data_IF_304825081991
#
_entry.id   IF_304825081991
#
_cell.length_a   1.000
_cell.length_b   1.000
_cell.length_c   1.000
_cell.angle_alpha   90.00
_cell.angle_beta   90.00
_cell.angle_gamma   90.00
#
_symmetry.space_group_name_H-M   'P 1'
#
loop_
_entity.id
_entity.type
_entity.pdbx_description
1 polymer ?
#
# COMPACT_ATOMS: atom_id res chain seq x y z
N UNK A 1 -0.35 18.21 21.71
CA UNK A 1 0.72 18.03 20.93
C UNK A 1 -0.10 17.81 19.35
N UNK A 2 -0.14 18.15 18.29
CA UNK A 2 -0.01 17.91 17.26
C UNK A 2 0.81 16.84 16.51
N UNK A 3 0.78 15.70 16.35
CA UNK A 3 1.20 14.59 15.92
C UNK A 3 1.13 15.07 13.85
N UNK A 4 2.55 15.03 13.57
CA UNK A 4 2.92 15.47 12.02
C UNK A 4 2.88 14.04 11.51
N UNK A 5 1.93 13.89 9.94
CA UNK A 5 2.23 12.33 9.25
C UNK A 5 1.88 12.91 7.90
N UNK A 6 3.22 12.40 7.30
CA UNK A 6 3.61 12.62 6.19
C UNK A 6 3.01 11.81 4.82
N UNK A 7 2.07 11.88 4.46
CA UNK A 7 1.79 10.80 3.03
C UNK A 7 2.96 11.21 1.61
N UNK A 8 3.29 9.75 0.89
CA UNK A 8 3.96 9.95 -0.02
C UNK A 8 3.44 8.50 -0.78
N UNK A 9 4.06 8.52 -2.15
CA UNK A 9 4.07 7.63 -2.89
C UNK A 9 4.86 6.36 -2.03
N UNK A 10 4.95 5.14 -1.89
CA UNK A 10 5.46 4.11 -1.46
C UNK A 10 6.57 3.89 -2.41
N UNK A 11 8.12 3.52 -1.95
CA UNK A 11 8.81 3.11 -2.56
C UNK A 11 9.45 1.40 -2.34
N UNK A 12 10.36 0.75 -2.72
CA UNK A 12 11.05 -0.42 -2.54
C UNK A 12 11.35 -0.29 -1.22
N UNK A 13 11.75 0.71 -0.53
CA UNK A 13 12.31 0.87 1.22
C UNK A 13 11.32 0.64 1.86
N UNK A 14 10.09 0.80 1.68
CA UNK A 14 8.98 0.31 2.57
C UNK A 14 8.10 -0.66 2.63
N UNK A 15 8.36 -1.84 1.37
CA UNK A 15 7.99 -3.16 1.38
C UNK A 15 7.99 -3.52 2.55
N UNK A 16 9.26 -3.80 3.41
CA UNK A 16 9.06 -4.46 4.85
C UNK A 16 8.46 -4.40 5.87
N UNK A 17 8.34 -2.55 6.01
CA UNK A 17 7.51 -2.24 7.24
C UNK A 17 5.81 -2.15 6.13
N UNK A 18 5.42 -2.00 5.26
CA UNK A 18 4.30 -2.26 4.88
C UNK A 18 3.95 -3.19 5.18
N UNK A 19 4.13 -4.52 4.86
CA UNK A 19 4.28 -5.66 5.15
C UNK A 19 3.93 -6.05 6.73
N UNK A 20 4.77 -5.48 7.24
CA UNK A 20 4.58 -5.53 8.93
C UNK A 20 3.30 -4.81 9.19
N UNK A 21 3.34 -4.10 8.47
CA UNK A 21 1.71 -2.91 9.22
C UNK A 21 0.45 -3.63 8.74
N UNK A 22 0.62 -4.44 7.77
CA UNK A 22 -0.83 -5.71 7.78
C UNK A 22 -1.09 -6.45 8.19
N UNK A 23 0.04 -7.29 8.45
CA UNK A 23 0.32 -8.14 9.76
C UNK A 23 -0.20 -7.71 11.08
N UNK A 24 0.26 -6.65 11.02
CA UNK A 24 -0.30 -5.97 12.76
C UNK A 24 -1.72 -5.51 12.85
N UNK A 25 -2.30 -4.95 11.55
CA UNK A 25 -3.58 -4.65 11.35
C UNK A 25 -4.91 -5.85 11.50
N UNK A 26 -4.74 -6.63 10.20
CA UNK A 26 -5.65 -7.51 9.82
C UNK A 26 -6.07 -9.13 10.62
N UNK A 27 -4.58 -9.55 11.50
CA UNK A 27 -4.61 -10.86 12.10
C UNK A 27 -4.39 -11.61 11.41
N UNK A 28 -4.56 -11.77 10.26
CA UNK A 28 -3.68 -12.67 9.39
C UNK A 28 -3.01 -12.11 8.23
N UNK A 29 -2.49 -13.26 7.74
CA UNK A 29 -1.32 -12.60 6.24
C UNK A 29 -2.05 -12.22 5.04
N UNK A 30 -3.28 -12.69 4.97
CA UNK A 30 -3.73 -12.40 3.45
C UNK A 30 -4.30 -10.79 3.04
N UNK A 31 -4.05 -9.94 3.52
CA UNK A 31 -3.77 -8.57 3.05
C UNK A 31 -2.57 -8.72 2.51
N UNK A 32 -1.63 -9.06 3.53
CA UNK A 32 -0.34 -8.24 3.34
C UNK A 32 0.43 -9.04 2.11
N UNK A 33 -0.30 -10.73 1.82
CA UNK A 33 0.13 -11.42 0.92
C UNK A 33 -0.46 -10.84 -0.87
N UNK A 34 -1.65 -10.54 -0.43
CA UNK A 34 -2.82 -9.84 -1.36
C UNK A 34 -1.76 -8.68 -1.93
N UNK A 35 -1.19 -7.50 -1.20
CA UNK A 35 -0.42 -6.39 -1.29
C UNK A 35 0.76 -6.56 -2.36
N UNK A 36 1.53 -7.92 -2.13
CA UNK A 36 2.91 -8.64 -2.55
C UNK A 36 2.21 -8.98 -3.71
N UNK A 37 1.11 -9.70 -4.06
CA UNK A 37 0.85 -9.86 -5.35
C UNK A 37 0.45 -9.20 -6.24
N UNK A 38 0.05 -7.93 -5.96
CA UNK A 38 -0.84 -6.99 -6.74
C UNK A 38 0.64 -6.29 -6.94
N UNK A 39 1.32 -5.86 -6.34
CA UNK A 39 2.74 -5.04 -6.48
C UNK A 39 3.67 -5.97 -7.62
N UNK A 40 3.64 -7.50 -7.89
CA UNK A 40 4.32 -8.34 -8.97
C UNK A 40 3.37 -8.24 -10.49
N UNK A 41 2.25 -7.72 -10.38
CA UNK A 41 1.23 -7.88 -11.01
C UNK A 41 1.19 -6.21 -12.00
N UNK A 42 1.81 -6.43 -13.48
CA UNK A 42 2.14 -5.16 -14.31
C UNK A 42 0.73 -5.13 -14.56
N UNK A 43 -0.40 -5.34 -15.12
CA UNK A 43 -1.80 -5.40 -15.33
C UNK A 43 -2.41 -4.71 -14.55
N UNK A 44 -1.97 -4.79 -13.04
CA UNK A 44 -2.93 -4.18 -12.05
C UNK A 44 -2.30 -2.97 -11.34
N UNK A 45 -0.55 -3.01 -11.46
CA UNK A 45 0.05 -2.00 -10.55
C UNK A 45 -0.24 -0.64 -11.38
N UNK A 46 -0.47 0.23 -10.34
CA UNK A 46 -0.17 1.60 -11.18
C UNK A 46 0.85 2.47 -10.53
N UNK A 47 2.08 3.19 -10.83
CA UNK A 47 3.16 3.61 -10.39
C UNK A 47 2.37 5.04 -9.24
N UNK A 48 2.76 5.30 -8.10
CA UNK A 48 2.32 6.32 -7.46
C UNK A 48 1.24 5.97 -6.96
N UNK A 49 0.38 5.15 -6.79
CA UNK A 49 -0.94 4.59 -6.24
C UNK A 49 -0.67 4.15 -5.29
N UNK A 50 0.30 3.34 -4.94
CA UNK A 50 0.68 2.89 -3.40
C UNK A 50 1.07 4.01 -2.77
N UNK A 51 0.48 4.06 -1.77
CA UNK A 51 0.79 5.27 -0.82
C UNK A 51 1.11 4.88 0.71
N UNK A 52 1.91 5.05 1.73
CA UNK A 52 2.48 5.26 2.56
C UNK A 52 1.93 6.44 3.77
N UNK A 53 1.78 6.06 4.64
CA UNK A 53 1.48 7.30 5.76
C UNK A 53 2.96 7.12 6.63
N UNK A 54 3.30 8.45 7.01
CA UNK A 54 4.80 8.09 7.94
C UNK A 54 4.68 8.92 9.21
N UNK A 55 5.35 9.02 10.04
CA UNK A 55 5.16 9.74 11.42
C UNK A 55 6.69 10.41 11.11
N UNK A 56 7.09 11.18 12.13
CA UNK A 56 7.97 12.41 12.13
C UNK A 56 9.45 12.01 11.63
N UNK A 57 9.61 10.05 12.43
CA UNK A 57 11.16 9.41 12.33
C UNK A 57 10.99 8.55 11.16
N UNK A 58 9.81 8.46 10.15
CA UNK A 58 9.60 8.17 9.06
C UNK A 58 9.11 6.32 9.28
N UNK A 59 8.85 6.38 10.31
CA UNK A 59 8.03 4.70 10.69
C UNK A 59 6.60 4.75 9.50
N UNK A 60 6.52 3.69 9.04
CA UNK A 60 4.99 3.41 8.25
C UNK A 60 4.11 3.21 9.41
N UNK A 61 3.05 4.23 9.72
CA UNK A 61 2.14 3.66 10.17
C UNK A 61 0.72 3.67 9.66
N UNK A 62 0.59 3.49 7.99
CA UNK A 62 -0.27 3.15 7.52
C UNK A 62 -0.10 2.81 5.90
N UNK A 63 -0.57 2.06 5.45
CA UNK A 63 -0.75 1.88 3.64
C UNK A 63 -2.19 1.87 2.99
N UNK A 64 -2.10 2.36 1.80
CA UNK A 64 -3.21 2.78 1.11
C UNK A 64 -2.96 2.20 -0.11
N UNK A 65 -3.62 1.52 -1.18
CA UNK A 65 -3.11 0.90 -2.28
C UNK A 65 -4.38 1.09 -2.96
N UNK A 66 -4.12 1.63 -4.21
CA UNK A 66 -5.05 1.80 -5.60
C UNK A 66 -4.27 1.05 -6.32
N UNK A 67 -5.27 -0.26 -7.26
CA UNK A 67 -4.88 -0.64 -8.55
C UNK A 67 -5.85 -0.38 -9.65
N UNK A 68 -5.65 -1.05 -11.01
CA UNK A 68 -6.34 -1.27 -11.61
C UNK A 68 -7.49 -2.49 -11.60
N UNK A 69 -8.52 -1.78 -11.83
CA UNK A 69 -9.52 -3.29 -12.10
C UNK A 69 -10.42 -2.78 -13.35
N UNK A 70 -10.99 -4.32 -13.51
CA UNK A 70 -11.79 -3.55 -14.86
C UNK A 70 -13.89 -4.36 -14.28
N UNK A 71 -14.49 -3.50 -15.29
CA UNK A 71 -15.62 -3.31 -15.26
C UNK A 71 -16.47 -4.02 -16.55
N UNK A 72 -16.49 -5.46 -16.84
CA UNK A 72 -16.39 -5.79 -18.02
C UNK A 72 -14.93 -5.62 -18.42
N UNK A 73 -15.18 -5.17 -19.92
CA UNK A 73 -13.80 -4.33 -20.82
C UNK A 73 -13.47 -2.96 -20.52
N UNK A 74 -14.16 -2.35 -19.43
CA UNK A 74 -13.72 -0.94 -19.09
C UNK A 74 -12.52 -0.99 -17.63
N UNK A 75 -11.07 -0.52 -18.11
CA UNK A 75 -11.13 -0.32 -16.96
C UNK A 75 -11.22 0.37 -15.87
N UNK A 76 -11.19 0.71 -14.80
CA UNK A 76 -11.30 1.20 -13.80
C UNK A 76 -10.42 1.20 -12.07
N UNK A 77 -10.89 1.91 -11.47
CA UNK A 77 -10.04 2.29 -10.23
C UNK A 77 -10.83 1.38 -9.13
N UNK A 78 -9.88 0.58 -8.27
CA UNK A 78 -9.81 0.03 -6.82
C UNK A 78 -9.34 0.04 -5.60
#
# INVERSE_FOLDING_TARGET
MSTLWITRAETRADIPAVRATHLAAFGTAAEADLVDALRADADAWIDGLSVVATDEDGDVVGHALLTRCHIGDVPALC
#
